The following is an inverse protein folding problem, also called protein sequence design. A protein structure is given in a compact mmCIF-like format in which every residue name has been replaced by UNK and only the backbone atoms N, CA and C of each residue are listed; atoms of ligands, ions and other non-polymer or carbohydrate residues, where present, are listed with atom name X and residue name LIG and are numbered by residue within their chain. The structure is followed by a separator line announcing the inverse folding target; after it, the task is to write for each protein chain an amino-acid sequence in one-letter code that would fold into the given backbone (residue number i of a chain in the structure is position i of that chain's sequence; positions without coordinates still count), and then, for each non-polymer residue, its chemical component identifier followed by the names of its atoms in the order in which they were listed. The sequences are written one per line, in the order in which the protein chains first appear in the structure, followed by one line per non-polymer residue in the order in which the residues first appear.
data_IF_788172117008
#
_entry.id   IF_788172117008
#
_cell.length_a   1.000
_cell.length_b   1.000
_cell.length_c   1.000
_cell.angle_alpha   90.00
_cell.angle_beta   90.00
_cell.angle_gamma   90.00
#
_symmetry.space_group_name_H-M   'P 1'
#
loop_
_entity.id
_entity.type
_entity.pdbx_description
1 polymer ?
#
# COMPACT_ATOMS: atom_id res chain seq x y z
N UNK A 1 11.08 20.37 9.21
CA UNK A 1 11.28 19.76 7.53
C UNK A 1 11.12 18.53 7.74
N UNK A 2 10.69 17.67 6.84
CA UNK A 2 10.51 16.42 6.56
C UNK A 2 11.72 16.19 6.01
N UNK A 3 12.56 14.65 7.13
CA UNK A 3 13.67 14.21 6.66
C UNK A 3 13.96 13.08 5.30
N UNK A 4 15.06 12.72 4.69
CA UNK A 4 14.80 11.85 3.73
C UNK A 4 14.18 10.70 3.37
N UNK A 5 14.15 9.94 5.04
CA UNK A 5 13.54 9.21 5.03
C UNK A 5 12.12 8.89 5.62
N UNK A 6 11.81 10.05 6.63
CA UNK A 6 10.33 10.05 6.20
C UNK A 6 9.13 10.22 4.72
N UNK A 7 9.99 10.89 3.87
CA UNK A 7 9.87 11.08 2.48
C UNK A 7 9.86 9.63 2.41
N UNK A 8 10.97 9.11 2.34
CA UNK A 8 10.93 7.26 1.79
C UNK A 8 9.59 6.47 2.18
N UNK A 9 9.36 6.78 3.64
CA UNK A 9 8.74 5.85 4.40
C UNK A 9 7.52 6.52 3.25
N UNK A 10 7.22 7.64 3.65
CA UNK A 10 5.42 8.11 2.72
C UNK A 10 5.75 7.75 1.15
N UNK A 11 6.74 7.78 0.70
CA UNK A 11 6.58 7.22 -0.59
C UNK A 11 5.94 5.80 -0.74
N UNK A 12 6.72 4.53 -0.02
CA UNK A 12 6.41 3.51 0.42
C UNK A 12 5.19 2.82 0.87
N UNK A 13 4.81 3.66 1.55
CA UNK A 13 3.17 3.43 2.10
C UNK A 13 2.63 3.72 1.08
N UNK A 14 2.55 4.67 -0.01
CA UNK A 14 1.83 5.32 -1.04
C UNK A 14 2.23 4.52 -2.36
N UNK A 15 3.17 4.00 -2.30
CA UNK A 15 3.49 2.81 -3.32
C UNK A 15 2.89 1.74 -3.79
N UNK A 16 2.41 1.60 -2.26
CA UNK A 16 1.93 0.03 -1.76
C UNK A 16 0.60 0.01 -2.23
N UNK A 17 -0.09 1.23 -2.19
CA UNK A 17 -1.60 1.66 -2.02
C UNK A 17 -1.90 1.11 -3.87
N UNK A 18 -0.76 2.34 -4.85
CA UNK A 18 -0.92 1.99 -5.74
C UNK A 18 -1.00 0.31 -6.45
N UNK A 19 0.11 -0.15 -6.31
CA UNK A 19 0.36 -1.64 -6.65
C UNK A 19 -0.53 -2.45 -6.02
N UNK A 20 -1.49 -2.31 -4.94
CA UNK A 20 -2.50 -3.23 -3.97
C UNK A 20 -3.65 -3.24 -5.32
N UNK A 21 -4.06 -1.93 -5.43
CA UNK A 21 -4.90 -1.78 -6.39
C UNK A 21 -4.89 -2.37 -8.14
N UNK A 22 -3.90 -2.03 -8.50
CA UNK A 22 -3.34 -2.63 -9.87
C UNK A 22 -3.01 -3.91 -9.91
N UNK A 23 -2.63 -4.45 -8.31
CA UNK A 23 -2.82 -6.04 -8.63
C UNK A 23 -4.12 -6.34 -8.30
N UNK A 24 -5.34 -6.12 -7.58
CA UNK A 24 -6.50 -6.63 -7.01
C UNK A 24 -7.28 -6.31 -8.45
N UNK A 25 -7.12 -5.58 -9.74
CA UNK A 25 -7.93 -4.92 -10.74
C UNK A 25 -7.14 -5.62 -12.11
N UNK A 26 -6.06 -6.47 -12.06
CA UNK A 26 -5.34 -6.65 -12.72
C UNK A 26 -4.97 -5.92 -13.73
N UNK A 27 -4.82 -4.52 -13.88
CA UNK A 27 -4.78 -3.18 -14.24
C UNK A 27 -2.89 -3.74 -15.00
N UNK A 28 -2.94 -3.48 -16.48
CA UNK A 28 -1.59 -3.28 -16.42
C UNK A 28 -0.83 -2.53 -17.02
N UNK A 29 0.04 -1.66 -16.66
CA UNK A 29 0.68 -0.36 -17.31
C UNK A 29 1.99 -0.82 -17.78
N UNK A 30 2.27 0.57 -18.48
CA UNK A 30 3.63 0.50 -19.30
C UNK A 30 4.78 0.48 -18.86
N UNK A 31 4.98 -0.52 -17.92
CA UNK A 31 5.54 -0.01 -16.56
C UNK A 31 6.13 -1.36 -16.11
N UNK A 32 7.12 -1.43 -14.73
CA UNK A 32 7.27 -2.22 -13.70
C UNK A 32 6.25 -2.18 -12.95
N UNK A 33 5.28 -1.47 -12.84
CA UNK A 33 3.99 -1.96 -13.01
C UNK A 33 3.05 -2.83 -14.00
N UNK A 34 2.40 -3.87 -13.36
CA UNK A 34 1.89 -4.61 -14.39
C UNK A 34 2.20 -6.10 -14.83
N UNK A 35 3.37 -6.37 -14.31
CA UNK A 35 4.38 -7.55 -14.93
C UNK A 35 3.30 -8.50 -14.67
N UNK A 36 2.71 -8.94 -13.44
CA UNK A 36 1.58 -9.98 -12.99
C UNK A 36 1.09 -9.16 -11.93
N UNK A 37 -0.15 -9.63 -12.00
CA UNK A 37 -1.51 -9.68 -10.20
C UNK A 37 -0.88 -9.54 -9.03
N UNK A 38 -0.16 -10.97 -9.25
CA UNK A 38 0.66 -11.09 -8.11
C UNK A 38 1.26 -10.61 -7.71
N UNK A 39 2.76 -10.58 -8.61
CA UNK A 39 3.70 -9.47 -8.28
C UNK A 39 3.28 -8.12 -8.15
N UNK A 40 2.53 -7.35 -8.41
CA UNK A 40 1.83 -6.41 -7.79
C UNK A 40 1.47 -6.39 -6.51
N UNK A 41 0.75 -7.20 -6.00
CA UNK A 41 -0.07 -8.02 -4.83
C UNK A 41 1.77 -8.14 -3.76
N UNK A 42 2.87 -8.40 -4.14
CA UNK A 42 3.44 -8.68 -3.21
C UNK A 42 4.47 -7.48 -3.19
N UNK A 43 4.56 -6.97 -4.34
CA UNK A 43 5.29 -5.78 -4.46
C UNK A 43 4.73 -4.46 -3.33
N UNK A 44 3.44 -4.77 -3.05
CA UNK A 44 2.49 -3.89 -2.42
C UNK A 44 2.85 -3.99 -0.90
N UNK A 45 2.83 -5.41 -0.52
CA UNK A 45 3.22 -6.12 0.93
C UNK A 45 4.17 -5.45 0.74
N UNK A 46 5.30 -5.82 0.23
CA UNK A 46 6.53 -5.23 0.20
C UNK A 46 7.04 -3.99 0.89
N UNK A 47 6.29 -3.10 0.28
CA UNK A 47 6.78 -1.53 0.29
C UNK A 47 5.94 -1.60 1.80
N UNK A 48 4.81 -1.49 1.87
CA UNK A 48 3.91 -1.34 3.58
C UNK A 48 4.70 -1.78 4.66
N UNK A 49 5.62 -2.98 4.48
CA UNK A 49 6.41 -3.34 5.64
C UNK A 49 7.84 -2.10 5.53
N UNK A 50 8.31 -2.22 4.62
CA UNK A 50 9.79 -1.12 4.58
C UNK A 50 9.08 -0.37 4.80
N UNK A 51 8.09 0.59 4.17
CA UNK A 51 7.82 1.45 4.77
C UNK A 51 7.70 2.04 6.58
N UNK A 52 6.55 1.18 7.07
CA UNK A 52 5.98 1.23 8.35
C UNK A 52 7.60 0.81 9.40
N UNK A 53 8.97 -0.11 8.82
CA UNK A 53 9.97 -0.43 9.04
C UNK A 53 10.55 0.38 9.28
N UNK A 54 10.58 1.48 8.10
CA UNK A 54 11.84 3.06 8.29
C UNK A 54 11.01 3.64 9.50
N UNK A 55 9.37 3.87 9.69
CA UNK A 55 9.69 4.25 10.85
C UNK A 55 9.32 4.07 11.99
N UNK A 56 8.79 2.86 12.49
CA UNK A 56 9.58 2.02 13.91
C UNK A 56 10.78 2.11 13.99
N UNK A 57 12.34 2.44 13.27
CA UNK A 57 13.47 2.43 13.64
C UNK A 57 13.40 4.14 13.92
N UNK A 58 12.82 4.79 13.08
CA UNK A 58 12.85 6.25 13.69
C UNK A 58 12.39 7.14 14.49
N UNK A 59 10.84 6.32 14.92
CA UNK A 59 9.80 6.96 16.12
C UNK A 59 9.63 6.24 17.20
N UNK A 60 9.54 6.74 18.31
CA UNK A 60 8.93 6.03 19.30
C UNK A 60 7.75 5.58 18.63
N UNK A 61 7.43 3.72 19.02
CA UNK A 61 6.03 3.30 18.33
C UNK A 61 5.33 3.78 18.64
N UNK A 62 5.00 3.89 19.98
CA UNK A 62 3.71 4.68 20.39
C UNK A 62 3.15 5.89 19.44
N UNK A 63 4.49 6.51 19.15
CA UNK A 63 4.04 7.63 18.20
C UNK A 63 3.85 7.11 16.98
N UNK A 64 4.34 6.16 16.13
CA UNK A 64 3.50 5.41 14.65
C UNK A 64 2.45 4.85 15.09
N UNK A 65 2.18 4.23 16.14
CA UNK A 65 0.32 3.55 16.33
C UNK A 65 -0.26 4.89 16.73
N UNK A 66 0.12 6.15 17.66
CA UNK A 66 -1.04 7.10 17.60
C UNK A 66 -0.83 7.74 15.99
N UNK A 67 -0.23 7.91 15.37
CA UNK A 67 -0.73 8.44 14.08
C UNK A 67 -1.41 8.15 13.51
N UNK A 68 -2.38 8.90 13.69
CA UNK A 68 -3.75 8.68 12.65
C UNK A 68 -3.66 8.48 11.47
N UNK A 69 -2.57 9.66 10.45
CA UNK A 69 -2.53 9.60 9.14
C UNK A 69 -1.83 8.07 9.14
N UNK A 70 -0.81 7.18 9.99
CA UNK A 70 -0.21 6.05 9.37
C UNK A 70 -1.41 4.98 9.65
N UNK A 71 -1.83 4.91 10.77
CA UNK A 71 -3.38 3.87 11.19
C UNK A 71 -4.47 4.33 9.81
N UNK A 72 -4.86 5.64 9.83
CA UNK A 72 -5.45 5.38 8.31
C UNK A 72 -4.97 5.12 7.12
N UNK A 73 -3.51 4.78 6.56
CA UNK A 73 -3.31 4.33 5.68
C UNK A 73 -3.35 2.81 5.61
N UNK A 74 -2.68 2.06 6.77
CA UNK A 74 -2.71 1.12 7.54
C UNK A 74 -4.11 0.59 7.36
N UNK A 75 -4.74 0.75 7.77
CA UNK A 75 -6.35 0.87 7.65
C UNK A 75 -6.92 0.22 6.51
N UNK A 76 -6.75 1.42 5.55
CA UNK A 76 -7.04 0.91 4.14
C UNK A 76 -7.09 0.47 3.39
N UNK A 77 -5.60 -0.14 3.72
CA UNK A 77 -4.70 -0.91 2.84
C UNK A 77 -5.24 -2.36 3.20
N UNK A 78 -5.41 -2.56 4.49
CA UNK A 78 -5.94 -3.53 4.92
C UNK A 78 -7.06 -4.14 4.37
N UNK A 79 -8.16 -2.81 4.20
CA UNK A 79 -9.67 -3.25 3.84
C UNK A 79 -9.89 -3.78 2.44
N UNK A 80 -8.57 -2.95 1.67
CA UNK A 80 -9.19 -3.16 0.47
C UNK A 80 -7.70 -4.68 -0.19
N UNK A 81 -6.84 -4.70 0.95
CA UNK A 81 -5.89 -6.33 0.51
C UNK A 81 -7.43 -7.39 1.21
N UNK A 82 -7.81 -7.00 1.88
CA UNK A 82 -9.27 -8.23 2.08
C UNK A 82 -10.35 -8.37 1.35
N UNK A 83 -11.00 -7.18 1.19
CA UNK A 83 -11.85 -6.98 0.17
C UNK A 83 -12.04 -6.69 -0.96
N UNK A 84 -10.76 -5.85 -1.38
CA UNK A 84 -10.96 -5.27 -3.12
C UNK A 84 -11.08 -6.19 -3.97
N UNK A 85 -10.81 -7.49 -4.04
CA UNK A 85 -11.55 -8.72 -4.75
C UNK A 85 -12.70 -8.70 -5.00
N UNK A 86 -13.30 -8.63 -4.00
CA UNK A 86 -14.68 -8.84 -3.92
C UNK A 86 -15.48 -7.70 -4.39
N UNK A 87 -15.15 -6.15 -4.23
CA UNK A 87 -16.00 -5.26 -4.76
C UNK A 87 -15.21 -5.04 -6.32
N UNK A 88 -14.30 -5.55 -6.55
CA UNK A 88 -14.07 -5.73 -8.01
C UNK A 88 -15.05 -6.33 -9.23
N UNK A 89 -15.56 -7.80 -7.84
CA UNK A 89 -15.83 -8.70 -8.34
C UNK A 89 -17.48 -8.45 -8.42
N UNK A 90 -18.16 -7.46 -7.73
CA UNK A 90 -19.22 -7.21 -7.91
C UNK A 90 -19.69 -5.70 -9.14
N UNK A 91 -18.46 -5.03 -8.58
CA UNK A 91 -18.75 -3.80 -10.05
C UNK A 91 -17.94 -4.13 -11.30
N UNK A 92 -17.24 -5.05 -11.74
CA UNK A 92 -16.66 -5.47 -12.71
C UNK A 92 -17.86 -6.36 -13.58
N UNK A 93 -18.66 -6.30 -12.73
CA UNK A 93 -19.89 -7.09 -13.80
C UNK A 93 -21.11 -6.42 -13.83
N UNK A 94 -20.95 -5.08 -13.19
CA UNK A 94 -22.43 -4.20 -14.00
C UNK A 94 -21.98 -3.34 -15.46
N UNK A 95 -20.90 -3.53 -16.02
CA UNK A 95 -20.10 -3.10 -16.94
C UNK A 95 -20.30 -4.38 -18.43
#
# INVERSE_FOLDING_TARGET
MASLLEFVSGFLIMNSMAHLIIGLTGARFLSLFGYSATANIAYSIGCMVAGLAILFVRQDPSAVVSNGLVLGCVSLWVIFLLTGRFFFAIFANDR
#
